data_IF_225234863008
#
_entry.id   IF_225234863008
#
_cell.length_a   1.000
_cell.length_b   1.000
_cell.length_c   1.000
_cell.angle_alpha   90.00
_cell.angle_beta   90.00
_cell.angle_gamma   90.00
#
_symmetry.space_group_name_H-M   'P 1'
#
loop_
_entity.id
_entity.type
_entity.pdbx_description
1 polymer ?
#
# COMPACT_ATOMS: atom_id res chain seq x y z
N UNK A 1 5.68 -11.25 -16.34
CA UNK A 1 7.57 -11.51 -15.94
C UNK A 1 7.31 -11.42 -14.11
N UNK A 2 6.34 -10.92 -13.16
CA UNK A 2 6.72 -11.46 -12.13
C UNK A 2 6.29 -13.09 -11.56
N UNK A 3 4.98 -13.45 -12.65
CA UNK A 3 4.25 -14.80 -12.27
C UNK A 3 5.93 -15.90 -12.67
N UNK A 4 6.70 -15.65 -13.52
CA UNK A 4 8.10 -16.28 -13.58
C UNK A 4 8.77 -16.63 -12.70
N UNK A 5 9.16 -15.44 -12.38
CA UNK A 5 10.18 -14.93 -11.50
C UNK A 5 9.73 -15.93 -9.89
N UNK A 6 8.53 -15.59 -9.58
CA UNK A 6 8.25 -16.59 -8.10
C UNK A 6 8.06 -18.03 -8.53
N UNK A 7 7.43 -18.18 -9.75
CA UNK A 7 7.34 -19.82 -9.92
C UNK A 7 9.06 -20.23 -9.63
N UNK A 8 9.86 -19.66 -10.41
CA UNK A 8 11.27 -20.45 -10.01
C UNK A 8 12.12 -20.31 -8.82
N UNK A 9 11.48 -18.91 -8.07
CA UNK A 9 12.18 -18.58 -6.36
C UNK A 9 11.55 -19.60 -5.55
N UNK A 10 10.13 -19.99 -5.73
CA UNK A 10 9.26 -21.37 -5.69
C UNK A 10 10.32 -22.57 -5.56
N UNK A 11 10.71 -23.24 -6.49
CA UNK A 11 11.47 -24.05 -7.09
C UNK A 11 13.04 -24.18 -6.44
N UNK A 12 13.47 -23.14 -6.36
CA UNK A 12 15.10 -23.11 -6.25
C UNK A 12 14.84 -22.05 -5.04
N UNK A 13 14.20 -22.51 -3.72
CA UNK A 13 14.24 -21.37 -2.80
C UNK A 13 15.61 -20.86 -2.19
N UNK A 14 16.63 -21.61 -2.09
CA UNK A 14 17.98 -21.10 -1.92
C UNK A 14 18.88 -20.03 -3.16
N UNK A 15 18.44 -20.26 -4.12
CA UNK A 15 18.58 -19.31 -5.50
C UNK A 15 18.84 -17.51 -5.21
N UNK A 16 19.72 -17.00 -4.95
CA UNK A 16 20.02 -15.50 -5.41
C UNK A 16 19.77 -15.05 -6.39
N UNK A 17 19.18 -15.51 -7.51
CA UNK A 17 19.62 -15.31 -8.76
C UNK A 17 18.23 -15.70 -9.34
N UNK A 18 17.67 -14.60 -10.45
CA UNK A 18 16.22 -14.92 -11.51
C UNK A 18 16.51 -16.03 -12.71
N UNK A 19 15.84 -16.75 -13.12
CA UNK A 19 16.12 -17.16 -14.49
C UNK A 19 16.33 -16.09 -15.30
N UNK A 20 17.16 -16.49 -16.20
CA UNK A 20 17.48 -16.08 -17.53
C UNK A 20 15.94 -16.06 -18.23
N UNK A 21 15.50 -15.20 -18.94
CA UNK A 21 14.11 -14.74 -19.71
C UNK A 21 14.56 -15.08 -21.02
N UNK A 22 14.04 -15.69 -21.96
CA UNK A 22 14.50 -15.32 -23.69
C UNK A 22 13.08 -15.00 -23.83
N UNK A 23 12.92 -13.63 -24.30
CA UNK A 23 11.42 -13.23 -24.98
C UNK A 23 11.27 -13.78 -26.43
N UNK A 24 10.17 -14.45 -26.74
CA UNK A 24 9.63 -15.14 -27.62
C UNK A 24 8.21 -14.40 -28.32
N UNK A 25 8.24 -13.89 -29.08
CA UNK A 25 7.33 -13.00 -29.50
C UNK A 25 6.12 -13.98 -31.01
N UNK A 26 5.44 -14.75 -30.74
CA UNK A 26 4.58 -14.89 -31.94
C UNK A 26 3.57 -13.92 -32.60
N UNK A 27 3.84 -13.43 -33.80
CA UNK A 27 2.98 -12.73 -34.79
C UNK A 27 2.25 -13.40 -35.59
N UNK A 28 1.05 -13.54 -35.83
CA UNK A 28 -0.03 -14.03 -37.01
C UNK A 28 -0.83 -13.38 -37.32
N UNK A 29 -0.48 -12.63 -38.44
CA UNK A 29 -1.58 -11.51 -39.17
C UNK A 29 -1.19 -11.79 -40.41
N UNK A 30 -2.77 -11.35 -41.39
CA UNK A 30 -2.19 -11.18 -42.75
C UNK A 30 -1.37 -9.76 -43.38
N UNK A 31 -0.94 -9.38 -42.98
CA UNK A 31 -0.08 -7.90 -42.62
C UNK A 31 0.97 -8.62 -42.19
N UNK A 32 2.63 -7.39 -42.71
CA UNK A 32 3.89 -7.80 -42.76
C UNK A 32 4.08 -7.38 -41.06
N UNK A 33 4.68 -7.50 -39.75
CA UNK A 33 4.94 -7.27 -38.83
C UNK A 33 5.91 -5.64 -39.42
N UNK A 34 5.37 -5.05 -38.65
CA UNK A 34 6.76 -3.23 -38.86
C UNK A 34 7.21 -3.09 -37.92
N UNK A 35 6.62 -3.63 -36.84
CA UNK A 35 6.96 -2.46 -35.49
C UNK A 35 8.97 -3.14 -35.32
N UNK A 36 9.27 -2.35 -34.36
CA UNK A 36 10.69 -2.88 -34.03
C UNK A 36 10.87 -4.14 -33.27
N UNK A 37 11.78 -4.39 -33.26
CA UNK A 37 12.35 -5.82 -32.49
C UNK A 37 13.12 -5.50 -31.41
N UNK A 38 13.69 -4.04 -31.57
CA UNK A 38 14.21 -3.28 -30.21
C UNK A 38 13.53 -2.94 -29.54
N UNK A 39 13.11 -3.37 -28.17
CA UNK A 39 12.31 -2.76 -27.33
C UNK A 39 12.50 -1.66 -26.88
N UNK A 40 13.66 -0.68 -26.62
CA UNK A 40 14.03 0.74 -26.80
C UNK A 40 13.16 1.64 -27.52
N UNK A 41 13.59 0.85 -29.12
CA UNK A 41 12.65 2.08 -30.27
C UNK A 41 10.87 2.05 -30.49
N UNK A 42 10.45 0.98 -28.98
CA UNK A 42 9.07 1.16 -29.09
C UNK A 42 8.50 2.35 -28.00
N UNK A 43 9.64 3.04 -27.09
CA UNK A 43 9.28 4.13 -26.72
C UNK A 43 9.48 5.56 -27.23
N UNK A 44 8.70 6.73 -27.28
CA UNK A 44 8.63 7.45 -27.79
C UNK A 44 10.60 8.16 -27.16
N UNK A 45 11.03 7.84 -25.87
CA UNK A 45 12.31 8.41 -25.41
C UNK A 45 13.09 7.30 -25.39
N UNK A 46 13.68 6.68 -26.50
CA UNK A 46 14.45 5.35 -26.42
C UNK A 46 15.71 5.78 -25.47
N UNK A 47 16.50 6.81 -25.44
CA UNK A 47 17.48 6.52 -24.61
C UNK A 47 17.02 6.89 -23.00
N UNK A 48 16.21 7.73 -22.83
CA UNK A 48 15.85 7.74 -21.29
C UNK A 48 15.07 6.51 -20.65
N UNK A 49 14.40 5.61 -21.62
CA UNK A 49 13.82 4.07 -20.97
C UNK A 49 15.27 3.04 -21.31
N UNK A 50 16.34 2.72 -21.94
CA UNK A 50 17.44 2.42 -21.73
C UNK A 50 18.31 2.77 -20.63
N UNK A 51 18.83 3.84 -20.32
CA UNK A 51 19.34 4.48 -19.07
C UNK A 51 18.38 3.83 -18.23
N UNK A 52 17.30 3.80 -17.80
CA UNK A 52 16.76 3.94 -16.49
C UNK A 52 16.51 2.33 -16.63
N UNK A 53 16.27 1.73 -17.35
CA UNK A 53 16.51 -0.20 -17.41
C UNK A 53 17.34 -0.70 -17.78
N UNK A 54 18.37 -0.30 -17.79
CA UNK A 54 19.85 -1.11 -18.20
C UNK A 54 21.00 -0.78 -16.76
N UNK A 55 20.78 0.08 -16.66
CA UNK A 55 21.68 0.26 -15.46
C UNK A 55 20.63 -0.22 -13.85
N UNK A 56 21.84 0.25 -12.64
CA UNK A 56 21.30 0.06 -11.86
C UNK A 56 19.95 0.52 -11.36
N UNK A 57 18.99 -0.35 -10.16
CA UNK A 57 17.79 0.85 -10.44
C UNK A 57 17.87 1.79 -9.24
N UNK A 58 16.84 2.22 -9.29
CA UNK A 58 16.94 3.43 -8.14
C UNK A 58 15.91 2.71 -7.00
N UNK A 59 16.81 2.47 -5.87
CA UNK A 59 16.26 2.22 -4.72
C UNK A 59 15.91 3.35 -3.97
N UNK A 60 14.71 3.45 -3.36
CA UNK A 60 14.31 4.54 -2.34
C UNK A 60 14.18 3.83 -1.27
N UNK A 61 14.82 4.04 -0.42
CA UNK A 61 15.04 3.52 1.09
C UNK A 61 14.59 4.58 2.00
N UNK A 62 13.50 3.92 2.40
CA UNK A 62 12.44 5.40 2.91
C UNK A 62 12.87 5.30 4.43
N UNK A 63 13.23 4.19 5.19
CA UNK A 63 13.94 4.07 6.51
C UNK A 63 15.16 5.48 6.35
N UNK A 64 15.89 5.88 5.57
CA UNK A 64 17.08 6.81 5.64
C UNK A 64 16.74 7.89 5.55
N UNK A 65 15.70 8.32 5.10
CA UNK A 65 15.25 9.88 4.53
C UNK A 65 14.38 10.58 5.44
N UNK A 66 14.63 11.26 6.09
CA UNK A 66 13.88 12.49 7.01
C UNK A 66 12.41 12.58 7.05
N UNK A 67 11.63 12.53 7.87
CA UNK A 67 10.16 12.54 7.41
C UNK A 67 9.73 14.33 6.81
N UNK A 68 10.83 15.23 6.71
CA UNK A 68 10.76 16.52 6.63
C UNK A 68 10.98 16.34 5.09
N UNK A 69 11.91 16.11 5.07
CA UNK A 69 12.29 15.65 3.07
C UNK A 69 11.09 15.08 3.01
N UNK A 70 10.76 14.05 3.18
CA UNK A 70 9.31 13.36 2.46
C UNK A 70 8.25 13.98 2.47
N UNK A 71 7.99 15.10 3.43
CA UNK A 71 6.71 16.14 3.87
C UNK A 71 6.86 17.46 2.33
N UNK A 72 8.42 17.72 1.58
CA UNK A 72 8.36 18.53 0.79
C UNK A 72 7.18 18.29 -0.46
N UNK A 73 6.63 16.82 -0.63
CA UNK A 73 5.68 16.68 -1.63
C UNK A 73 4.69 16.31 -0.91
N UNK A 74 3.23 16.60 -0.47
CA UNK A 74 2.15 16.77 -0.13
C UNK A 74 1.99 14.98 -0.63
N UNK A 75 1.61 15.03 -2.16
CA UNK A 75 1.21 13.50 -2.74
C UNK A 75 1.66 12.03 -2.39
N UNK A 76 3.12 12.46 -2.45
CA UNK A 76 4.50 11.69 -2.09
C UNK A 76 4.14 11.36 -0.74
N UNK A 77 4.52 12.54 0.00
CA UNK A 77 4.01 12.14 1.69
C UNK A 77 3.25 11.14 2.53
N UNK A 78 2.25 11.10 2.11
CA UNK A 78 1.23 10.22 2.54
C UNK A 78 1.67 9.07 2.57
N UNK A 79 1.70 8.19 1.17
CA UNK A 79 2.12 7.14 1.06
C UNK A 79 3.24 7.02 1.60
N UNK A 80 4.74 7.57 1.66
CA UNK A 80 5.58 7.18 1.85
C UNK A 80 6.18 7.15 3.56
N UNK A 81 5.66 8.19 3.97
CA UNK A 81 5.27 8.14 5.59
C UNK A 81 4.61 6.95 5.90
N UNK A 82 3.57 6.77 5.48
CA UNK A 82 2.45 5.55 6.06
C UNK A 82 3.65 4.13 5.55
N UNK A 83 4.05 3.84 4.40
CA UNK A 83 5.01 2.99 3.87
C UNK A 83 5.85 2.93 5.28
N UNK A 84 6.66 3.73 5.83
CA UNK A 84 7.93 3.99 6.66
C UNK A 84 7.32 3.39 7.77
N UNK A 85 6.33 3.75 7.95
CA UNK A 85 5.96 3.52 9.89
C UNK A 85 4.76 2.40 9.87
N UNK A 86 4.28 1.93 8.69
CA UNK A 86 3.02 0.83 8.62
C UNK A 86 3.21 -0.67 10.08
N UNK A 87 4.74 -0.90 10.10
CA UNK A 87 4.96 -1.46 10.74
C UNK A 87 5.34 -1.53 12.41
N UNK A 88 5.76 -0.32 12.82
CA UNK A 88 5.86 0.54 14.08
C UNK A 88 4.28 0.92 14.52
N UNK A 89 5.04 1.02 16.04
CA UNK A 89 3.31 1.22 16.88
C UNK A 89 3.41 2.81 16.41
N UNK A 90 1.93 2.95 16.52
CA UNK A 90 1.54 4.46 16.75
C UNK A 90 1.62 5.28 15.38
N UNK A 91 0.84 4.25 14.29
CA UNK A 91 0.65 4.99 12.86
C UNK A 91 -0.20 5.83 12.67
N UNK A 92 -0.83 6.27 13.75
CA UNK A 92 -1.99 7.45 14.35
C UNK A 92 -1.17 8.42 13.90
N UNK A 93 -0.33 8.72 15.01
CA UNK A 93 0.77 9.85 15.09
C UNK A 93 0.90 10.37 14.02
N UNK A 94 1.54 9.01 13.12
CA UNK A 94 1.92 9.92 11.60
C UNK A 94 1.15 10.47 10.81
N UNK A 95 -0.50 9.97 11.02
CA UNK A 95 -1.58 10.10 10.28
C UNK A 95 -1.91 11.31 10.65
N UNK A 96 -1.47 12.18 12.19
CA UNK A 96 -2.09 13.59 12.31
C UNK A 96 -0.49 13.96 12.27
N UNK A 97 1.03 14.01 12.24
CA UNK A 97 1.97 14.81 11.22
C UNK A 97 0.96 15.09 9.59
N UNK A 98 0.83 14.64 9.01
CA UNK A 98 0.72 14.47 7.81
C UNK A 98 -0.65 14.95 7.25
N UNK A 99 -1.22 14.94 8.22
CA UNK A 99 -2.80 16.09 8.10
C UNK A 99 -2.87 16.91 7.44
N UNK A 100 -1.94 18.45 7.44
CA UNK A 100 -1.71 19.35 6.21
C UNK A 100 -1.58 18.68 4.97
N UNK A 101 -0.91 17.94 4.40
CA UNK A 101 -1.02 17.18 3.42
C UNK A 101 -2.51 16.77 2.67
N UNK A 102 -2.74 16.00 3.77
CA UNK A 102 -4.40 15.70 3.29
C UNK A 102 -5.41 16.92 2.91
N UNK A 103 -5.36 17.72 3.11
CA UNK A 103 -6.40 19.07 3.44
C UNK A 103 -5.76 19.42 1.69
N UNK A 104 -4.80 19.51 1.31
CA UNK A 104 -4.09 19.69 -0.12
C UNK A 104 -4.48 18.61 -1.20
N UNK A 105 -4.13 17.40 -0.94
CA UNK A 105 -4.62 16.42 -1.92
C UNK A 105 -6.38 16.20 -2.12
N UNK A 106 -7.10 16.80 -0.98
CA UNK A 106 -8.12 16.56 -1.19
C UNK A 106 -8.83 17.21 -2.01
N UNK A 107 -8.48 18.56 -2.30
CA UNK A 107 -8.99 19.31 -3.67
C UNK A 107 -9.61 18.92 -4.82
N UNK A 108 -8.85 17.52 -5.04
CA UNK A 108 -9.54 16.97 -6.32
C UNK A 108 -9.95 15.40 -5.84
N UNK A 109 -10.94 14.74 -6.96
CA UNK A 109 -11.34 13.37 -6.78
C UNK A 109 -9.86 12.42 -6.89
N UNK A 110 -9.36 12.59 -7.64
CA UNK A 110 -8.13 11.80 -7.61
C UNK A 110 -7.60 11.78 -6.20
N UNK A 111 -7.32 12.53 -5.79
CA UNK A 111 -6.66 13.05 -4.68
C UNK A 111 -7.66 12.49 -3.14
N UNK A 112 -9.03 12.74 -3.55
CA UNK A 112 -10.06 11.85 -2.14
C UNK A 112 -9.83 10.61 -2.31
N UNK A 113 -9.97 10.02 -3.71
CA UNK A 113 -9.71 8.69 -3.82
C UNK A 113 -8.02 8.04 -3.47
N UNK A 114 -7.34 8.62 -3.81
CA UNK A 114 -5.91 8.07 -2.80
C UNK A 114 -5.95 8.35 -1.84
N UNK A 115 -6.07 9.27 -1.03
CA UNK A 115 -6.61 9.13 0.99
C UNK A 115 -7.52 8.00 0.77
N UNK A 116 -8.54 7.33 0.50
CA UNK A 116 -9.09 6.13 0.89
C UNK A 116 -8.08 4.65 0.36
N UNK A 117 -7.73 4.98 -0.16
CA UNK A 117 -6.52 4.25 -0.69
C UNK A 117 -5.27 3.79 0.53
N UNK A 118 -4.67 5.33 1.14
CA UNK A 118 -4.34 4.92 2.05
C UNK A 118 -4.21 4.39 3.21
N UNK A 119 -5.83 4.75 3.64
CA UNK A 119 -6.88 4.40 4.61
C UNK A 119 -6.92 3.34 4.89
N UNK A 120 -7.24 2.24 3.11
CA UNK A 120 -7.28 1.07 3.35
C UNK A 120 -6.07 0.26 3.39
N UNK A 121 -5.04 1.06 3.30
CA UNK A 121 -3.13 -0.03 3.39
C UNK A 121 -3.23 0.37 4.77
N UNK A 122 -3.47 1.15 5.40
CA UNK A 122 -2.86 1.26 6.88
C UNK A 122 -3.82 1.28 7.90
N UNK A 123 -5.07 0.78 8.06
CA UNK A 123 -6.36 0.79 8.55
C UNK A 123 -5.80 -0.96 9.25
N UNK A 124 -5.09 -2.03 8.60
CA UNK A 124 -5.06 -2.98 9.32
C UNK A 124 -4.29 -3.00 10.47
N UNK A 125 -3.39 -1.87 10.43
CA UNK A 125 -2.21 -1.77 11.52
C UNK A 125 -2.46 -0.52 12.40
N UNK A 126 -3.67 0.01 12.74
CA UNK A 126 -3.84 0.94 13.25
C UNK A 126 -4.66 0.02 14.27
N UNK A 127 -4.94 0.36 16.00
CA UNK A 127 -5.62 0.05 16.91
C UNK A 127 -7.10 0.63 17.05
N UNK A 128 -8.19 -0.19 17.41
CA UNK A 128 -9.98 0.58 17.79
C UNK A 128 -9.57 2.19 17.86
N UNK A 129 -9.04 2.29 19.32
CA UNK A 129 -8.97 3.61 19.43
C UNK A 129 -8.74 4.59 18.88
N UNK A 130 -7.32 4.41 18.12
CA UNK A 130 -6.36 4.95 17.54
C UNK A 130 -7.51 5.16 16.14
N UNK A 131 -8.51 4.42 15.69
CA UNK A 131 -9.39 4.90 14.12
C UNK A 131 -10.46 5.82 14.22
N UNK A 132 -10.79 5.96 15.96
CA UNK A 132 -11.65 6.65 16.12
C UNK A 132 -11.01 7.98 16.29
N UNK A 133 -9.82 7.96 16.74
CA UNK A 133 -9.07 9.60 16.66
C UNK A 133 -8.47 9.96 15.48
N UNK A 134 -8.53 8.93 14.50
CA UNK A 134 -7.94 9.36 13.21
C UNK A 134 -9.25 9.69 12.28
N UNK A 135 -10.82 9.11 12.75
CA UNK A 135 -11.85 9.62 12.13
C UNK A 135 -12.35 10.93 12.43
N UNK A 136 -12.18 11.27 14.03
CA UNK A 136 -12.26 13.14 14.00
C UNK A 136 -11.31 13.95 13.94
N UNK A 137 -9.86 13.15 13.72
CA UNK A 137 -9.06 14.38 13.20
C UNK A 137 -9.10 14.52 11.26
N UNK A 138 -9.85 13.36 10.53
CA UNK A 138 -10.18 13.36 9.39
C UNK A 138 -11.39 14.34 9.39
N UNK A 139 -12.52 14.19 10.06
CA UNK A 139 -13.53 15.31 10.43
C UNK A 139 -13.11 17.19 10.27
N UNK A 140 -11.90 16.81 10.91
CA UNK A 140 -11.61 18.63 11.35
C UNK A 140 -10.31 19.15 10.52
N UNK A 141 -9.81 17.85 9.81
CA UNK A 141 -9.08 18.37 8.67
C UNK A 141 -9.24 18.58 7.29
N UNK A 142 -11.09 17.85 6.91
CA UNK A 142 -11.25 17.81 5.43
C UNK A 142 -12.69 18.11 5.54
N UNK A 143 -13.18 19.13 4.59
CA UNK A 143 -14.17 19.45 4.24
C UNK A 143 -15.72 18.05 4.49
N UNK A 144 -16.86 18.68 5.14
CA UNK A 144 -17.78 17.67 5.63
C UNK A 144 -17.80 16.73 4.33
N UNK A 145 -18.01 17.22 2.68
CA UNK A 145 -18.48 16.42 2.01
C UNK A 145 -17.35 15.48 1.13
N UNK A 146 -16.37 15.87 1.45
CA UNK A 146 -15.54 14.91 1.38
C UNK A 146 -15.02 13.81 2.64
N UNK A 147 -14.85 14.44 3.69
CA UNK A 147 -15.29 13.41 4.58
C UNK A 147 -16.32 12.20 4.51
N UNK A 148 -17.49 12.70 4.15
CA UNK A 148 -18.06 11.85 4.18
C UNK A 148 -17.88 10.91 2.94
N UNK A 149 -17.86 11.48 1.59
CA UNK A 149 -17.42 10.41 0.91
C UNK A 149 -16.10 9.36 1.09
N UNK A 150 -15.30 9.81 1.72
CA UNK A 150 -13.96 8.93 2.11
C UNK A 150 -14.76 8.25 2.67
N UNK A 151 -15.37 8.25 4.47
CA UNK A 151 -16.18 7.68 5.28
C UNK A 151 -17.13 6.70 4.78
N UNK A 152 -18.55 6.79 3.67
CA UNK A 152 -19.23 5.98 3.34
C UNK A 152 -17.97 4.67 2.66
N UNK A 153 -16.73 4.95 1.72
CA UNK A 153 -15.97 4.40 1.53
C UNK A 153 -15.72 3.04 1.96
N UNK A 154 -14.93 3.51 3.26
CA UNK A 154 -14.15 2.24 4.13
C UNK A 154 -15.20 2.14 5.10
N UNK A 155 -16.22 2.59 5.12
CA UNK A 155 -16.99 2.09 6.82
C UNK A 155 -17.46 0.31 6.57
N UNK A 156 -17.31 0.20 5.12
CA UNK A 156 -17.28 -1.55 5.70
C UNK A 156 -16.48 -2.63 5.58
N UNK A 157 -15.23 -1.40 5.08
CA UNK A 157 -14.26 -2.55 5.90
C UNK A 157 -13.93 -2.45 7.53
N UNK A 158 -14.31 -0.98 7.97
CA UNK A 158 -14.51 -0.93 9.66
C UNK A 158 -15.74 -2.04 10.09
N UNK A 159 -16.52 -1.97 9.86
CA UNK A 159 -18.05 -3.04 9.95
C UNK A 159 -16.92 -4.34 10.04
N UNK A 160 -16.39 -5.03 9.05
CA UNK A 160 -16.07 -6.12 8.62
C UNK A 160 -14.54 -6.55 9.49
N UNK A 161 -13.75 -5.82 10.06
CA UNK A 161 -13.05 -5.94 11.00
C UNK A 161 -13.45 -6.10 12.08
N UNK A 162 -14.40 -5.07 12.54
CA UNK A 162 -15.04 -5.40 13.75
C UNK A 162 -15.87 -6.17 14.04
N UNK A 163 -16.37 -6.72 13.45
CA UNK A 163 -16.91 -8.55 13.07
C UNK A 163 -16.01 -9.81 13.66
N UNK A 164 -14.74 -9.60 13.11
CA UNK A 164 -13.59 -10.52 12.56
C UNK A 164 -13.29 -10.27 14.13
N UNK A 165 -12.67 -9.42 14.86
CA UNK A 165 -12.03 -8.78 16.41
C UNK A 165 -13.26 -9.70 17.15
N UNK A 166 -14.36 -8.82 17.02
CA UNK A 166 -15.28 -9.67 17.81
C UNK A 166 -15.67 -11.44 17.95
N UNK A 167 -14.96 -12.14 16.72
CA UNK A 167 -15.44 -13.49 16.78
C UNK A 167 -14.31 -13.78 17.65
N UNK A 168 -13.18 -13.32 17.25
CA UNK A 168 -11.79 -13.42 17.98
C UNK A 168 -11.58 -13.82 19.85
N UNK A 169 -12.01 -11.86 19.63
CA UNK A 169 -12.30 -12.13 21.36
C UNK A 169 -13.19 -12.96 22.38
N UNK A 170 -14.57 -13.49 21.21
CA UNK A 170 -15.54 -14.26 21.97
C UNK A 170 -14.73 -15.68 22.03
N UNK A 171 -13.47 -16.10 21.02
CA UNK A 171 -13.06 -17.64 21.45
C UNK A 171 -12.04 -17.44 22.49
N UNK A 172 -11.56 -16.30 22.56
CA UNK A 172 -10.26 -15.99 23.53
C UNK A 172 -10.58 -16.44 24.49
N UNK A 173 -12.24 -15.45 25.18
CA UNK A 173 -12.49 -15.76 26.02
C UNK A 173 -13.40 -17.15 26.83
N UNK A 174 -13.65 -18.19 25.70
CA UNK A 174 -14.19 -18.57 25.50
C UNK A 174 -13.08 -19.71 26.69
N UNK A 175 -11.89 -19.50 25.69
CA UNK A 175 -10.94 -20.38 26.44
C UNK A 175 -10.48 -20.37 27.48
N UNK A 176 -10.47 -18.88 27.87
CA UNK A 176 -10.37 -18.74 29.29
C UNK A 176 -10.86 -19.35 30.52
N UNK A 177 -12.05 -19.32 30.17
CA UNK A 177 -13.05 -19.73 31.06
C UNK A 177 -13.09 -21.41 30.80
N UNK A 178 -12.84 -21.98 30.02
CA UNK A 178 -12.77 -23.44 30.15
C UNK A 178 -11.37 -23.73 30.50
N UNK A 179 -10.22 -23.13 30.75
CA UNK A 179 -8.98 -23.49 31.08
C UNK A 179 -9.31 -23.21 32.89
N UNK A 180 -10.08 -22.00 32.92
CA UNK A 180 -9.95 -21.75 34.75
C UNK A 180 -11.11 -23.16 35.36
N UNK A 181 -12.00 -23.50 34.72
CA UNK A 181 -12.67 -24.54 34.80
C UNK A 181 -12.06 -26.04 34.98
N UNK A 182 -11.42 -26.38 34.49
CA UNK A 182 -10.60 -27.28 34.50
C UNK A 182 -9.36 -27.09 35.37
N UNK A 183 -8.93 -26.16 35.99
CA UNK A 183 -7.95 -25.71 36.78
C UNK A 183 -8.78 -25.89 38.36
N UNK A 184 -9.82 -25.73 38.32
CA UNK A 184 -10.42 -25.54 39.48
C UNK A 184 -11.11 -27.43 39.94
N UNK A 185 -10.76 -28.23 39.61
CA UNK A 185 -11.14 -29.72 39.51
C UNK A 185 -9.68 -30.33 39.80
#
# INVERSE_FOLDING_TARGET
MLNIAEWYSNLYPSSKKFPFIYPLVFFNDNQKYTASLNLWDLFENSELVKATWSNDYQLIDLQNIPDEKLKENSWLAVLQILMKYVHKTNLFDKWQEISSCLTIIANSNTGVDYIKSALSYSLTKIDQTDKIELENMLKTCLNPKVEEKIMGSIAHHWLQEGIEKGIQIGEMKLAEMVKKNVKEK
#
